data_IF_461851095998
#
_entry.id   IF_461851095998
#
_cell.length_a   1.000
_cell.length_b   1.000
_cell.length_c   1.000
_cell.angle_alpha   90.00
_cell.angle_beta   90.00
_cell.angle_gamma   90.00
#
_symmetry.space_group_name_H-M   'P 1'
#
loop_
_entity.id
_entity.type
_entity.pdbx_description
1 polymer ?
#
# COMPACT_ATOMS: atom_id res chain seq x y z
N UNK A 1 -3.73 4.94 6.64
CA UNK A 1 -3.19 5.06 7.70
C UNK A 1 -1.96 6.21 7.12
N UNK A 2 -1.26 6.99 7.76
CA UNK A 2 -0.17 7.46 7.49
C UNK A 2 0.65 7.40 6.35
N UNK A 3 1.12 5.80 6.23
CA UNK A 3 1.47 5.10 5.34
C UNK A 3 0.70 5.10 3.95
N UNK A 4 -0.37 5.61 3.89
CA UNK A 4 -1.32 4.81 3.50
C UNK A 4 -1.26 6.44 2.08
N UNK A 5 -1.23 7.50 2.71
CA UNK A 5 -1.46 8.71 2.79
C UNK A 5 -0.56 9.27 1.73
N UNK A 6 0.80 8.74 2.12
CA UNK A 6 2.36 8.99 1.84
C UNK A 6 2.27 8.08 0.48
N UNK A 7 1.89 6.90 0.35
CA UNK A 7 1.91 5.87 -1.25
C UNK A 7 0.95 6.44 -2.05
N UNK A 8 -0.22 6.94 -1.21
CA UNK A 8 -0.99 7.80 -2.31
C UNK A 8 -0.80 9.21 -2.85
N UNK A 9 0.03 9.46 -2.45
CA UNK A 9 0.84 10.90 -2.56
C UNK A 9 1.78 10.81 -3.21
N UNK A 10 2.62 9.81 -3.45
CA UNK A 10 3.89 9.40 -4.15
C UNK A 10 4.81 10.13 -3.51
N UNK A 11 4.41 10.20 -2.18
CA UNK A 11 6.21 10.71 -1.30
C UNK A 11 6.64 9.55 -0.70
N UNK A 12 8.13 9.49 -1.26
CA UNK A 12 8.68 8.31 -1.07
C UNK A 12 9.39 8.65 0.35
N UNK A 13 10.23 9.78 0.47
CA UNK A 13 10.73 10.66 1.31
C UNK A 13 9.76 10.67 2.53
N UNK A 14 8.32 10.87 2.86
CA UNK A 14 7.63 10.96 3.49
C UNK A 14 8.22 9.09 3.85
N UNK A 15 7.58 8.54 3.09
CA UNK A 15 7.29 6.71 3.54
C UNK A 15 8.85 6.65 4.50
N UNK A 16 9.91 7.14 3.88
CA UNK A 16 11.45 6.82 4.65
C UNK A 16 11.07 7.75 6.24
N UNK A 17 10.99 8.59 6.24
CA UNK A 17 10.46 9.25 7.19
C UNK A 17 9.81 8.45 8.41
N UNK A 18 8.52 7.83 8.31
CA UNK A 18 7.36 7.15 8.83
C UNK A 18 8.46 5.70 9.23
N UNK A 19 8.50 4.74 8.19
CA UNK A 19 9.11 3.98 8.00
C UNK A 19 10.44 3.45 9.10
N UNK A 20 11.27 4.44 8.05
CA UNK A 20 12.77 4.45 9.23
C UNK A 20 13.47 4.58 10.77
N UNK A 21 12.26 5.25 11.47
CA UNK A 21 11.82 5.57 12.67
C UNK A 21 11.06 4.23 13.14
N UNK A 22 10.57 3.00 12.66
CA UNK A 22 9.87 1.88 13.39
C UNK A 22 11.25 0.76 13.05
N UNK A 23 11.14 0.06 14.41
CA UNK A 23 11.54 -1.21 14.46
C UNK A 23 11.33 -2.09 13.14
N UNK A 24 11.75 -3.40 12.79
CA UNK A 24 11.81 -3.88 11.64
C UNK A 24 10.13 -4.63 11.54
N UNK A 25 9.88 -5.50 12.69
CA UNK A 25 8.82 -6.04 12.69
C UNK A 25 7.10 -5.43 12.35
N UNK A 26 7.68 -4.42 13.35
CA UNK A 26 6.37 -3.15 13.43
C UNK A 26 6.07 -2.18 11.54
N UNK A 27 7.42 -2.13 11.47
CA UNK A 27 7.04 -1.36 9.85
C UNK A 27 6.83 -2.79 9.17
N UNK A 28 7.09 -3.68 8.97
CA UNK A 28 6.48 -4.67 8.02
C UNK A 28 4.76 -4.92 8.49
N UNK A 29 4.39 -5.12 9.60
CA UNK A 29 3.03 -5.39 9.92
C UNK A 29 2.22 -4.14 9.47
N UNK A 30 2.84 -2.70 9.87
CA UNK A 30 2.21 -1.13 9.00
C UNK A 30 2.26 -1.12 7.34
N UNK A 31 3.38 -1.77 7.07
CA UNK A 31 3.70 -1.84 5.38
C UNK A 31 2.49 -2.51 4.75
N UNK A 32 2.30 -3.73 5.65
CA UNK A 32 1.21 -5.05 5.14
C UNK A 32 -0.63 -4.48 5.13
N UNK A 33 -0.71 -3.68 6.18
CA UNK A 33 -1.55 -3.11 7.01
C UNK A 33 -2.86 -2.98 5.69
N UNK A 34 -3.61 -3.25 5.48
CA UNK A 34 -4.51 -2.94 4.52
C UNK A 34 -5.50 -2.37 5.40
N UNK A 35 -6.47 -1.10 4.96
CA UNK A 35 -7.56 -0.94 5.25
C UNK A 35 -9.10 -1.08 5.21
N UNK A 36 -9.97 -0.68 5.50
CA UNK A 36 -11.57 -1.30 5.95
C UNK A 36 -11.77 -1.95 4.41
N UNK A 37 -11.02 -1.69 3.20
CA UNK A 37 -11.27 -2.27 1.68
C UNK A 37 -10.40 -3.29 1.86
N UNK A 38 -9.58 -3.62 2.10
CA UNK A 38 -8.68 -4.30 1.97
C UNK A 38 -6.94 -3.79 0.99
N UNK A 39 -7.02 -2.91 0.89
CA UNK A 39 -6.09 -1.83 0.12
C UNK A 39 -5.13 -1.60 1.31
N UNK A 40 -3.72 -1.88 0.79
CA UNK A 40 -2.76 -1.58 0.88
C UNK A 40 -1.63 -0.70 0.89
N UNK A 41 -0.69 0.31 1.24
CA UNK A 41 0.30 0.93 0.73
C UNK A 41 0.71 0.55 -0.33
N UNK A 42 1.11 -0.28 -0.56
CA UNK A 42 1.98 -0.95 -1.85
C UNK A 42 1.12 -0.56 -3.07
N UNK A 43 -0.49 -1.44 -3.11
CA UNK A 43 -1.58 -1.50 -3.79
C UNK A 43 -1.73 0.18 -4.51
N UNK A 44 -1.51 1.25 -3.61
CA UNK A 44 -1.67 2.75 -3.93
C UNK A 44 -0.67 3.08 -4.72
N UNK A 45 0.33 2.75 -3.95
CA UNK A 45 1.68 2.75 -4.64
C UNK A 45 1.91 2.76 -6.42
N UNK A 46 1.35 1.24 -6.18
CA UNK A 46 1.40 0.62 -7.88
C UNK A 46 0.53 1.50 -8.69
N UNK A 47 -0.69 1.92 -8.03
CA UNK A 47 -1.96 2.43 -8.54
C UNK A 47 -1.56 3.79 -9.51
N UNK A 48 -0.45 4.84 -8.78
CA UNK A 48 0.43 5.06 -9.55
C UNK A 48 1.25 5.89 -10.76
N UNK A 49 1.25 4.53 -11.18
CA UNK A 49 2.24 4.35 -12.18
C UNK A 49 3.81 5.16 -12.16
N UNK A 50 4.18 5.75 -12.53
CA UNK A 50 5.63 5.90 -12.51
C UNK A 50 6.07 6.67 -11.60
N UNK A 51 5.50 7.79 -11.13
CA UNK A 51 4.51 8.23 -10.26
C UNK A 51 5.12 7.79 -8.63
N UNK A 52 4.24 6.57 -8.84
CA UNK A 52 4.83 6.02 -7.59
C UNK A 52 5.80 4.95 -7.36
N UNK A 53 6.31 4.87 -8.85
CA UNK A 53 7.39 4.12 -8.57
C UNK A 53 8.32 3.49 -7.47
N UNK A 54 9.37 4.83 -7.31
CA UNK A 54 10.13 4.79 -6.05
C UNK A 54 8.94 4.45 -4.45
N UNK A 55 8.12 4.86 -4.33
CA UNK A 55 7.49 4.38 -3.11
C UNK A 55 6.65 3.12 -3.28
N UNK A 56 6.42 2.15 -4.21
CA UNK A 56 6.44 1.27 -4.77
C UNK A 56 7.82 -0.04 -4.40
N UNK A 57 9.07 0.54 -4.65
CA UNK A 57 9.84 -0.31 -4.75
C UNK A 57 10.86 0.33 -3.09
N UNK A 58 10.00 0.77 -2.63
CA UNK A 58 10.78 1.41 -1.46
C UNK A 58 9.90 0.25 -0.11
N UNK A 59 8.62 0.39 -0.66
CA UNK A 59 7.68 -0.74 0.11
C UNK A 59 8.29 -1.89 -0.13
N UNK A 60 8.33 -2.16 -1.43
CA UNK A 60 8.57 -3.63 -1.53
C UNK A 60 10.17 -4.52 -0.72
N UNK A 61 11.12 -3.04 -1.21
CA UNK A 61 12.24 -3.52 -0.57
C UNK A 61 12.08 -3.55 1.17
N UNK A 62 11.39 -3.18 1.55
CA UNK A 62 10.86 -3.02 3.01
C UNK A 62 9.96 -4.55 3.63
N UNK A 63 9.62 -5.03 2.90
CA UNK A 63 8.60 -6.06 3.10
C UNK A 63 6.95 -6.19 2.37
N UNK A 64 6.75 -5.62 1.61
CA UNK A 64 5.65 -5.16 0.90
C UNK A 64 4.78 -6.71 0.85
N UNK A 65 3.91 -7.22 0.91
CA UNK A 65 3.44 -8.28 -0.15
C UNK A 65 2.41 -7.37 -1.08
N UNK A 66 2.43 -8.06 -2.56
CA UNK A 66 2.12 -7.78 -3.79
C UNK A 66 1.77 -9.18 -4.56
N UNK A 67 0.70 -9.70 -4.02
CA UNK A 67 0.44 -10.71 -4.93
C UNK A 67 -1.55 -9.94 -5.42
N UNK A 68 -1.21 -10.48 -6.58
CA UNK A 68 -2.83 -10.52 -7.86
C UNK A 68 -3.80 -10.99 -6.90
N UNK A 69 -4.08 -11.44 -5.58
CA UNK A 69 -5.34 -11.83 -5.23
C UNK A 69 -5.79 -10.04 -4.50
N UNK A 70 -5.49 -9.46 -4.08
CA UNK A 70 -5.87 -8.13 -3.58
C UNK A 70 -7.10 -7.72 -5.15
N UNK A 71 -6.56 -8.09 -6.28
CA UNK A 71 -7.53 -7.73 -6.91
C UNK A 71 -8.96 -8.39 -7.57
N UNK A 72 -8.76 -9.95 -7.04
CA UNK A 72 -9.82 -10.24 -6.89
C UNK A 72 -10.82 -10.47 -6.02
N UNK A 73 -10.60 -10.30 -4.52
CA UNK A 73 -11.10 -9.80 -3.62
C UNK A 73 -11.57 -8.36 -3.45
N UNK A 74 -11.43 -6.99 -3.94
CA UNK A 74 -11.89 -6.32 -4.37
C UNK A 74 -12.95 -6.30 -5.34
N UNK A 75 -12.63 -6.80 -6.43
CA UNK A 75 -13.76 -7.30 -7.92
C UNK A 75 -14.71 -8.45 -7.25
N UNK A 76 -14.74 -8.65 -6.33
CA UNK A 76 -16.00 -9.65 -6.18
C UNK A 76 -16.99 -8.78 -4.91
N UNK A 77 -16.62 -7.49 -4.22
CA UNK A 77 -17.34 -6.60 -3.37
C UNK A 77 -18.75 -5.84 -4.22
N UNK A 78 -18.13 -5.78 -5.86
CA UNK A 78 -18.90 -4.58 -6.57
C UNK A 78 -19.78 -4.87 -7.53
N UNK A 79 -20.78 -6.41 -7.36
CA UNK A 79 -21.62 -6.65 -8.13
C UNK A 79 -22.89 -6.95 -7.13
N UNK A 80 -23.14 -6.37 -6.73
CA UNK A 80 -24.36 -6.09 -5.76
C UNK A 80 -25.41 -4.97 -5.77
N UNK A 81 -26.59 -4.91 -7.13
CA UNK A 81 -27.30 -3.97 -6.77
C UNK A 81 -26.95 -2.29 -7.57
N UNK A 82 -27.73 -2.42 -8.79
CA UNK A 82 -28.77 -1.36 -8.93
C UNK A 82 -29.31 -1.51 -10.37
N UNK A 83 -30.50 -2.01 -11.00
CA UNK A 83 -31.26 -2.50 -11.14
C UNK A 83 -32.07 -3.91 -11.18
#
# INVERSE_FOLDING_TARGET
>A
TAVHMGARAAGSEMLAVLLDAMPEQERTDVINLADRSGITAVFLAFQRGEEGASCFEYLMAHGARYNQQSLEELGAAGHGRDD
#
